data_IF_783914723505
#
_entry.id   IF_783914723505
#
_cell.length_a   1.000
_cell.length_b   1.000
_cell.length_c   1.000
_cell.angle_alpha   90.00
_cell.angle_beta   90.00
_cell.angle_gamma   90.00
#
_symmetry.space_group_name_H-M   'P 1'
#
loop_
_entity.id
_entity.type
_entity.pdbx_description
1 polymer ?
#
# COMPACT_ATOMS: atom_id res chain seq x y z
N UNK A 1 -33.89 -16.87 31.04
CA UNK A 1 -32.72 -16.94 30.81
C UNK A 1 -33.11 -17.16 29.02
N UNK A 2 -32.34 -16.46 28.73
CA UNK A 2 -32.60 -16.53 26.83
C UNK A 2 -30.95 -16.12 26.41
N UNK A 3 -30.70 -17.32 25.41
CA UNK A 3 -29.05 -16.95 25.03
C UNK A 3 -28.89 -15.75 24.13
N UNK A 4 -27.73 -15.43 23.96
CA UNK A 4 -27.55 -13.99 23.09
C UNK A 4 -27.48 -14.51 21.64
N UNK A 5 -28.10 -13.98 20.90
CA UNK A 5 -28.33 -13.93 19.42
C UNK A 5 -26.83 -13.88 19.03
N UNK A 6 -26.95 -15.00 17.84
CA UNK A 6 -25.53 -14.95 17.19
C UNK A 6 -25.02 -13.76 16.54
N UNK A 7 -23.29 -13.60 16.46
CA UNK A 7 -22.80 -12.84 15.86
C UNK A 7 -23.05 -12.50 14.10
N UNK A 8 -23.40 -11.20 13.52
CA UNK A 8 -23.25 -10.77 12.38
C UNK A 8 -22.36 -11.49 11.48
N UNK A 9 -22.53 -12.60 10.81
CA UNK A 9 -21.29 -13.67 10.05
C UNK A 9 -20.36 -12.82 9.15
N UNK A 10 -21.00 -11.46 8.66
CA UNK A 10 -20.39 -10.46 7.29
C UNK A 10 -19.00 -9.49 7.90
N UNK A 11 -19.16 -9.15 9.01
CA UNK A 11 -18.02 -8.27 9.72
C UNK A 11 -16.77 -8.68 10.14
N UNK A 12 -16.20 -8.22 9.55
CA UNK A 12 -14.60 -8.11 9.68
C UNK A 12 -14.27 -7.56 10.99
N UNK A 13 -14.22 -8.59 12.14
CA UNK A 13 -13.95 -8.23 13.39
C UNK A 13 -12.25 -7.74 13.55
N UNK A 14 -12.23 -6.43 13.32
CA UNK A 14 -10.87 -5.43 14.26
C UNK A 14 -9.54 -5.67 13.56
N UNK A 15 -8.83 -7.07 14.08
CA UNK A 15 -7.71 -7.22 13.30
C UNK A 15 -7.38 -7.04 12.07
N UNK A 16 -8.26 -8.23 11.10
CA UNK A 16 -7.91 -8.22 9.93
C UNK A 16 -8.11 -7.38 8.96
N UNK A 17 -8.99 -6.27 9.05
CA UNK A 17 -8.68 -5.03 8.62
C UNK A 17 -7.68 -4.10 7.94
N UNK A 18 -7.22 -3.80 8.83
CA UNK A 18 -6.18 -2.98 8.51
C UNK A 18 -4.89 -3.71 8.19
N UNK A 19 -5.04 -4.56 8.25
CA UNK A 19 -3.91 -5.63 7.54
C UNK A 19 -4.36 -6.30 5.86
N UNK A 20 -5.51 -6.31 6.03
CA UNK A 20 -5.64 -6.48 4.57
C UNK A 20 -5.98 -5.03 3.68
N UNK A 21 -6.04 -3.60 4.49
CA UNK A 21 -6.14 -2.28 3.86
C UNK A 21 -4.80 -2.34 3.05
N UNK A 22 -3.99 -2.27 4.05
CA UNK A 22 -2.68 -2.40 4.20
C UNK A 22 -1.87 -3.39 2.78
N UNK A 23 -2.36 -4.70 2.78
CA UNK A 23 -2.23 -5.55 1.69
C UNK A 23 -2.61 -4.97 0.62
N UNK A 24 -3.74 -4.44 0.35
CA UNK A 24 -5.01 -4.16 -0.38
C UNK A 24 -4.00 -2.78 -0.69
N UNK A 25 -3.21 -1.97 -0.38
CA UNK A 25 -2.75 -0.42 -0.92
C UNK A 25 -1.08 -0.73 -1.11
N UNK A 26 -0.91 -1.55 -0.21
CA UNK A 26 0.67 -2.35 -1.42
C UNK A 26 0.60 -3.16 -2.74
N UNK A 27 -0.18 -3.77 -2.66
CA UNK A 27 -0.74 -4.66 -3.86
C UNK A 27 -1.03 -3.69 -5.18
N UNK A 28 -1.36 -3.04 -4.86
CA UNK A 28 -2.72 -2.04 -5.32
C UNK A 28 -1.40 -1.02 -6.50
N UNK A 29 -0.69 -0.57 -5.01
CA UNK A 29 0.10 0.65 -5.29
C UNK A 29 1.13 0.07 -6.22
N UNK A 30 1.62 -1.22 -6.00
CA UNK A 30 3.07 -1.82 -7.06
C UNK A 30 2.56 -2.27 -7.75
N UNK A 31 1.27 -2.66 -8.23
CA UNK A 31 0.75 -3.07 -9.78
C UNK A 31 0.50 -1.96 -10.39
N UNK A 32 -0.25 -0.67 -9.97
CA UNK A 32 -0.15 0.76 -11.24
C UNK A 32 1.34 1.45 -11.08
N UNK A 33 2.04 1.22 -9.84
CA UNK A 33 3.60 2.14 -10.03
C UNK A 33 4.33 0.99 -11.24
N UNK A 34 4.31 -0.23 -11.50
CA UNK A 34 4.77 -1.10 -12.28
C UNK A 34 4.39 -0.79 -13.91
N UNK A 35 3.11 -0.49 -13.69
CA UNK A 35 2.38 -0.69 -15.14
C UNK A 35 3.05 0.84 -15.73
N UNK A 36 2.64 2.09 -14.65
CA UNK A 36 3.16 4.00 -15.30
C UNK A 36 4.73 3.57 -15.38
N UNK A 37 5.66 3.29 -14.13
CA UNK A 37 6.84 3.45 -14.25
C UNK A 37 7.67 2.91 -15.41
N UNK A 38 7.76 1.36 -15.54
CA UNK A 38 7.70 0.55 -16.75
C UNK A 38 7.18 1.12 -18.31
N UNK A 39 6.17 1.38 -18.15
CA UNK A 39 5.34 2.01 -19.54
C UNK A 39 6.09 3.11 -19.59
N UNK A 40 6.27 4.03 -18.97
CA UNK A 40 6.71 5.46 -19.30
C UNK A 40 8.26 5.27 -19.61
N UNK A 41 9.23 4.52 -18.91
CA UNK A 41 10.16 4.21 -19.39
C UNK A 41 10.39 3.50 -21.15
N UNK A 42 9.35 2.41 -21.44
CA UNK A 42 9.98 2.00 -22.69
C UNK A 42 9.40 2.80 -23.78
N UNK A 43 8.08 3.41 -23.30
CA UNK A 43 7.55 4.61 -24.34
C UNK A 43 8.96 5.38 -24.61
N UNK A 44 9.21 6.32 -23.57
CA UNK A 44 10.26 6.92 -24.03
C UNK A 44 11.68 6.87 -24.47
N UNK A 45 11.94 5.45 -24.22
CA UNK A 45 13.13 5.23 -24.91
C UNK A 45 12.67 4.62 -26.39
N UNK A 46 11.27 4.20 -26.44
CA UNK A 46 10.84 3.99 -28.14
C UNK A 46 10.77 5.17 -29.03
N UNK A 47 10.45 6.14 -28.23
CA UNK A 47 10.62 7.46 -29.17
C UNK A 47 11.77 8.05 -29.38
N UNK A 48 13.17 7.30 -29.18
CA UNK A 48 14.23 7.70 -29.29
C UNK A 48 15.01 6.57 -30.35
N UNK A 49 14.26 6.03 -30.33
CA UNK A 49 14.61 4.66 -31.02
C UNK A 49 13.99 3.51 -31.61
N UNK A 50 13.97 2.38 -32.22
CA UNK A 50 13.36 1.27 -32.71
C UNK A 50 14.32 0.29 -32.58
N UNK A 51 15.40 0.16 -31.80
CA UNK A 51 15.77 -0.91 -31.56
C UNK A 51 14.98 -1.83 -30.74
N UNK A 52 15.00 -3.02 -30.72
CA UNK A 52 14.33 -4.11 -29.86
C UNK A 52 15.56 -4.50 -28.50
N UNK A 53 16.64 -4.27 -29.10
CA UNK A 53 17.96 -4.54 -28.30
C UNK A 53 17.67 -3.59 -26.79
N UNK A 54 17.62 -2.16 -27.42
CA UNK A 54 17.71 -1.46 -26.45
C UNK A 54 16.59 -1.25 -25.23
N UNK A 55 15.09 -1.14 -26.28
CA UNK A 55 13.74 -1.27 -25.69
C UNK A 55 14.23 -2.20 -23.99
N UNK A 56 14.54 -3.71 -24.85
CA UNK A 56 14.36 -5.26 -23.75
C UNK A 56 15.28 -4.26 -22.41
N UNK A 57 16.71 -3.99 -23.06
CA UNK A 57 17.34 -3.30 -21.63
C UNK A 57 16.93 -3.05 -20.95
N UNK A 58 16.54 -1.59 -21.38
CA UNK A 58 15.75 -0.20 -20.41
C UNK A 58 14.99 -0.91 -20.34
N UNK A 59 13.78 -1.98 -20.44
CA UNK A 59 12.49 -1.93 -20.23
C UNK A 59 12.61 -3.19 -18.90
N UNK A 60 13.66 -4.48 -18.78
CA UNK A 60 14.09 -5.28 -18.04
C UNK A 60 14.90 -4.40 -16.98
N UNK A 61 15.70 -3.15 -17.36
CA UNK A 61 16.63 -2.83 -16.11
C UNK A 61 15.36 -1.84 -14.79
N UNK A 62 14.09 -1.01 -16.02
CA UNK A 62 13.34 -0.12 -15.09
C UNK A 62 12.26 -1.90 -14.34
N UNK A 63 12.58 -2.34 -15.01
CA UNK A 63 11.63 -3.82 -14.02
C UNK A 63 12.17 -3.94 -12.75
N UNK A 64 13.44 -4.66 -12.98
CA UNK A 64 14.15 -5.11 -12.00
C UNK A 64 14.68 -3.82 -11.25
N UNK A 65 14.98 -2.82 -11.34
CA UNK A 65 15.64 -1.70 -10.69
C UNK A 65 14.09 -0.58 -9.53
N UNK A 66 13.19 -0.93 -10.50
CA UNK A 66 12.15 -0.23 -9.93
C UNK A 66 11.29 -1.35 -8.86
N UNK A 67 11.32 -2.96 -9.39
CA UNK A 67 10.45 -3.83 -8.14
C UNK A 67 11.80 -3.98 -6.61
N UNK A 68 13.03 -3.83 -6.88
CA UNK A 68 13.73 -3.64 -5.81
C UNK A 68 13.91 -2.85 -5.16
N UNK A 69 13.72 -1.57 -6.08
CA UNK A 69 13.16 -0.30 -5.02
C UNK A 69 12.18 -0.02 -4.48
N UNK A 70 11.02 -0.37 -4.74
CA UNK A 70 9.86 -0.60 -4.18
C UNK A 70 9.71 -1.62 -3.12
N UNK A 71 10.47 -2.90 -3.13
CA UNK A 71 10.67 -3.51 -1.90
C UNK A 71 11.42 -3.17 -1.05
N UNK A 72 12.68 -2.32 -0.81
CA UNK A 72 12.97 -1.47 -0.32
C UNK A 72 12.29 -0.71 0.46
N UNK A 73 11.89 -0.08 -0.34
CA UNK A 73 10.66 0.89 0.10
C UNK A 73 9.61 0.21 0.91
N UNK A 74 9.38 -0.38 0.80
CA UNK A 74 7.75 -0.76 1.71
C UNK A 74 8.36 -1.52 2.99
N UNK A 75 9.85 -2.23 2.52
CA UNK A 75 10.28 -2.94 3.75
C UNK A 75 10.88 -2.06 4.52
N UNK A 76 11.26 -0.86 4.43
CA UNK A 76 11.72 0.14 5.48
C UNK A 76 10.61 0.87 6.02
N UNK A 77 9.73 1.36 5.09
CA UNK A 77 8.39 1.98 5.78
C UNK A 77 7.82 1.06 6.89
N UNK A 78 7.56 0.06 6.39
CA UNK A 78 6.45 -1.05 7.59
C UNK A 78 8.25 -1.18 8.55
N UNK A 79 9.60 -1.61 8.56
CA UNK A 79 9.63 -1.76 9.66
C UNK A 79 9.79 -0.35 10.58
N UNK A 80 10.16 0.68 10.01
CA UNK A 80 9.99 1.94 10.66
C UNK A 80 8.78 1.71 11.75
N UNK A 81 7.58 1.67 11.28
CA UNK A 81 6.61 1.50 11.95
C UNK A 81 6.83 0.62 12.93
N UNK A 82 6.96 -0.72 12.42
CA UNK A 82 7.22 -1.72 13.39
C UNK A 82 8.23 -1.41 14.45
N UNK A 83 9.49 -0.88 14.49
CA UNK A 83 9.92 -0.37 15.21
C UNK A 83 9.59 0.44 16.22
N UNK A 84 8.69 1.67 15.74
CA UNK A 84 7.98 2.86 16.47
C UNK A 84 7.16 1.96 17.02
N UNK A 85 6.15 0.59 17.06
CA UNK A 85 4.97 0.24 17.33
C UNK A 85 5.75 -0.58 18.74
N UNK A 86 7.24 -1.19 18.68
CA UNK A 86 7.91 -1.90 19.45
C UNK A 86 8.41 -0.59 20.85
N UNK A 87 8.59 0.44 20.44
CA UNK A 87 9.40 1.26 21.42
C UNK A 87 8.17 1.71 22.40
N UNK A 88 7.16 2.09 21.25
CA UNK A 88 5.79 2.42 22.48
C UNK A 88 5.29 1.33 23.35
N UNK A 89 5.07 0.33 23.26
CA UNK A 89 4.90 -0.86 23.80
C UNK A 89 6.36 -1.47 24.88
N UNK A 90 7.20 -1.40 24.46
CA UNK A 90 8.11 -1.33 25.71
C UNK A 90 8.29 0.25 26.81
N UNK A 91 8.18 1.26 25.88
CA UNK A 91 7.59 2.79 26.88
C UNK A 91 6.15 2.05 27.76
N UNK A 92 5.07 1.47 26.96
CA UNK A 92 3.86 1.26 28.00
C UNK A 92 4.49 0.33 28.85
N UNK A 93 4.87 -0.96 29.03
CA UNK A 93 5.28 -1.89 29.65
C UNK A 93 6.30 -1.10 31.33
N UNK A 94 7.21 -0.24 30.76
CA UNK A 94 7.99 0.44 31.87
C UNK A 94 7.10 1.45 32.85
N UNK A 95 5.60 2.00 32.22
CA UNK A 95 5.13 2.89 32.95
C UNK A 95 4.01 2.02 33.73
N UNK A 96 3.43 0.81 33.27
CA UNK A 96 2.62 0.12 34.01
C UNK A 96 3.96 -0.01 35.19
N UNK A 97 4.82 -0.70 35.29
CA UNK A 97 5.75 -0.93 36.67
C UNK A 97 5.52 -0.11 37.10
N UNK A 98 6.24 1.08 36.79
CA UNK A 98 7.09 2.26 37.60
C UNK A 98 5.63 2.97 38.37
N UNK A 99 4.66 3.25 37.71
CA UNK A 99 3.49 4.16 37.92
C UNK A 99 2.10 3.70 37.78
N UNK A 100 1.82 2.64 38.10
CA UNK A 100 0.65 1.44 38.45
C UNK A 100 -0.66 2.68 38.20
N UNK A 101 -1.12 3.19 39.47
CA UNK A 101 -1.66 4.21 40.18
C UNK A 101 -1.99 5.14 38.73
N UNK A 102 -1.12 5.87 38.33
CA UNK A 102 -1.60 6.92 37.32
C UNK A 102 -1.84 6.52 36.15
N UNK A 103 -1.58 5.14 35.65
CA UNK A 103 -1.71 4.44 34.55
C UNK A 103 -3.54 3.88 34.82
N UNK A 104 -3.64 3.53 35.44
CA UNK A 104 -5.24 3.33 36.02
C UNK A 104 -5.79 4.53 35.94
N UNK A 105 -5.28 5.72 36.13
CA UNK A 105 -6.46 7.10 36.43
C UNK A 105 -6.05 7.72 35.41
N UNK A 106 -5.26 7.32 34.32
CA UNK A 106 -5.12 7.31 32.47
C UNK A 106 -6.17 6.55 31.82
N UNK A 107 -6.13 5.43 31.78
CA UNK A 107 -7.13 4.57 31.27
C UNK A 107 -8.47 4.79 31.81
N UNK A 108 -8.52 5.41 33.15
CA UNK A 108 -10.05 5.48 33.40
C UNK A 108 -10.44 6.91 32.91
N UNK A 109 -9.64 7.90 32.60
CA UNK A 109 -9.52 9.14 31.71
C UNK A 109 -9.99 8.84 30.05
N UNK A 110 -9.35 8.28 29.81
CA UNK A 110 -9.43 7.48 28.02
C UNK A 110 -10.94 7.27 27.85
N UNK A 111 -11.12 6.15 28.86
CA UNK A 111 -12.88 5.91 28.91
C UNK A 111 -13.75 7.00 28.99
N UNK A 112 -13.78 7.52 29.97
CA UNK A 112 -14.45 8.99 30.13
C UNK A 112 -14.56 9.82 29.03
N UNK A 113 -13.13 10.07 28.12
CA UNK A 113 -13.20 10.81 26.60
C UNK A 113 -14.03 10.05 25.67
N UNK A 114 -13.91 8.79 26.17
CA UNK A 114 -15.34 8.11 24.91
C UNK A 114 -16.26 7.92 25.36
N UNK A 115 -17.08 8.50 26.40
CA UNK A 115 -18.33 8.68 26.45
C UNK A 115 -18.63 7.85 27.91
N UNK A 116 -17.70 7.79 28.62
CA UNK A 116 -18.38 6.78 30.13
C UNK A 116 -18.56 7.73 31.10
N UNK A 117 -19.56 7.29 31.68
CA UNK A 117 -19.56 8.32 33.39
C UNK A 117 -18.40 7.57 34.19
N UNK A 118 -17.92 8.72 35.03
CA UNK A 118 -16.47 8.16 35.49
C UNK A 118 -16.29 6.86 36.59
N UNK A 119 -17.83 6.25 37.04
CA UNK A 119 -17.73 5.01 37.78
C UNK A 119 -17.78 4.34 36.56
N UNK A 120 -18.74 4.38 35.61
CA UNK A 120 -17.98 3.26 34.62
C UNK A 120 -17.21 3.23 34.45
N UNK A 121 -16.12 4.25 33.62
CA UNK A 121 -14.89 4.56 33.19
C UNK A 121 -14.09 3.38 34.40
N UNK A 122 -14.00 4.01 35.78
CA UNK A 122 -12.78 3.42 36.70
C UNK A 122 -13.08 1.77 36.89
N UNK A 123 -14.38 1.57 36.74
CA UNK A 123 -14.44 0.20 37.04
C UNK A 123 -14.12 -0.93 35.58
N UNK A 124 -14.47 -0.10 34.47
CA UNK A 124 -13.69 -0.53 33.13
C UNK A 124 -12.34 -0.91 33.39
N UNK A 125 -11.68 0.58 33.70
CA UNK A 125 -10.21 0.47 33.63
C UNK A 125 -9.76 -0.42 34.74
N UNK A 126 -10.33 -0.75 35.61
CA UNK A 126 -9.93 -1.81 36.88
C UNK A 126 -10.08 -3.09 36.34
N UNK A 127 -10.85 -3.64 36.12
CA UNK A 127 -11.53 -5.07 35.65
C UNK A 127 -10.51 -5.49 34.41
N UNK A 128 -10.35 -4.27 33.40
CA UNK A 128 -9.41 -4.52 32.23
C UNK A 128 -7.92 -5.01 32.66
N UNK A 129 -7.59 -3.75 33.74
CA UNK A 129 -5.84 -3.85 34.26
C UNK A 129 -5.86 -5.06 34.85
N UNK A 130 -6.76 -5.70 35.63
CA UNK A 130 -6.76 -6.87 35.64
C UNK A 130 -6.73 -7.90 35.52
N UNK A 131 -6.99 -8.08 33.92
CA UNK A 131 -6.79 -9.19 32.81
C UNK A 131 -5.73 -8.87 32.50
N UNK A 132 -5.31 -7.50 31.46
CA UNK A 132 -4.15 -7.77 31.07
C UNK A 132 -4.44 -5.71 30.72
N UNK A 133 -3.77 -5.42 31.41
CA UNK A 133 -3.48 -3.57 31.59
C UNK A 133 -2.25 -3.47 30.31
N UNK A 134 -1.38 -3.87 29.69
CA UNK A 134 -0.95 -3.34 29.06
C UNK A 134 -1.91 -3.84 27.64
N UNK A 135 -2.64 -4.59 27.21
CA UNK A 135 -3.36 -4.61 25.93
C UNK A 135 -4.30 -3.95 26.11
N UNK A 136 -5.24 -3.34 27.74
CA UNK A 136 -6.25 -2.29 27.50
C UNK A 136 -5.60 -0.85 27.19
N UNK A 137 -4.48 -0.62 27.47
CA UNK A 137 -3.79 0.49 27.40
C UNK A 137 -3.26 0.64 25.72
N UNK A 138 -2.68 -0.37 25.24
CA UNK A 138 -2.09 -0.83 24.02
C UNK A 138 -3.40 -0.35 23.40
N UNK A 139 -4.61 -0.67 23.22
CA UNK A 139 -5.60 -0.28 22.17
C UNK A 139 -6.46 0.50 22.66
N UNK A 140 -6.51 1.23 23.80
CA UNK A 140 -7.23 2.45 24.12
C UNK A 140 -6.70 3.56 24.07
N UNK A 141 -5.26 3.78 24.57
CA UNK A 141 -4.23 5.25 23.75
C UNK A 141 -3.91 4.76 22.91
N UNK A 142 -3.21 3.69 21.99
CA UNK A 142 -2.18 3.93 20.96
C UNK A 142 -2.91 3.20 19.88
N UNK A 143 -3.95 2.45 20.04
CA UNK A 143 -4.64 1.33 19.04
C UNK A 143 -3.89 0.53 18.34
N UNK A 144 -3.01 0.13 19.03
CA UNK A 144 -1.87 -1.03 19.07
C UNK A 144 -2.42 -2.25 19.49
N UNK A 145 -2.62 -3.46 18.30
CA UNK A 145 -2.10 -4.63 19.01
C UNK A 145 -1.24 -5.17 18.36
N UNK A 146 -1.10 -6.10 19.58
CA UNK A 146 0.70 -6.60 19.59
C UNK A 146 0.85 -8.18 19.39
N UNK A 147 -0.70 -8.40 19.27
CA UNK A 147 -0.56 -9.70 18.27
C UNK A 147 -0.33 -9.60 16.58
N UNK A 148 -0.84 -8.25 15.80
CA UNK A 148 -1.07 -8.52 14.91
C UNK A 148 0.32 -6.99 14.41
N UNK A 149 1.01 -7.19 14.99
CA UNK A 149 2.21 -6.44 14.13
C UNK A 149 2.54 -6.53 12.56
N UNK A 150 2.52 -5.85 12.11
CA UNK A 150 2.73 -5.41 10.74
C UNK A 150 4.04 -5.96 10.49
N UNK A 151 4.34 -6.96 9.09
CA UNK A 151 5.05 -7.60 8.67
C UNK A 151 5.74 -7.15 7.49
N UNK A 152 7.00 -6.40 7.66
CA UNK A 152 7.66 -5.83 6.81
C UNK A 152 8.11 -6.55 5.70
N UNK A 153 8.55 -8.10 5.55
CA UNK A 153 8.98 -8.99 4.10
C UNK A 153 7.57 -9.57 3.60
N UNK A 154 6.40 -9.47 4.35
CA UNK A 154 5.53 -9.72 3.33
C UNK A 154 4.75 -8.31 2.49
N UNK A 155 5.00 -7.18 2.91
CA UNK A 155 4.27 -6.04 2.72
C UNK A 155 5.60 -5.78 1.03
N UNK A 156 6.89 -5.94 1.02
CA UNK A 156 7.47 -5.53 0.30
C UNK A 156 7.90 -7.07 -0.75
N UNK A 157 8.33 -7.92 -0.41
CA UNK A 157 7.47 -8.81 -1.10
C UNK A 157 6.22 -8.94 -2.33
N UNK A 158 4.99 -8.85 -1.50
CA UNK A 158 3.77 -8.13 -2.32
C UNK A 158 3.57 -7.42 -3.27
N UNK A 159 4.31 -6.51 -2.69
CA UNK A 159 4.84 -5.23 -3.71
C UNK A 159 5.90 -5.34 -4.92
N UNK A 160 6.71 -6.03 -4.78
CA UNK A 160 7.63 -6.24 -5.75
C UNK A 160 6.78 -7.53 -6.54
N UNK A 161 6.14 -8.21 -6.19
CA UNK A 161 5.54 -8.78 -6.97
C UNK A 161 4.57 -8.64 -8.01
N UNK A 162 3.56 -7.53 -7.20
CA UNK A 162 2.70 -6.99 -7.71
C UNK A 162 3.43 -5.77 -8.97
N UNK A 163 4.44 -5.01 -8.75
CA UNK A 163 4.98 -4.17 -9.46
C UNK A 163 5.46 -5.13 -10.62
N UNK A 164 6.32 -6.13 -10.72
CA UNK A 164 6.94 -7.01 -11.93
C UNK A 164 5.78 -7.76 -12.50
N UNK A 165 4.80 -8.07 -11.95
CA UNK A 165 3.20 -8.23 -12.62
C UNK A 165 2.75 -7.43 -13.15
N UNK A 166 2.33 -6.09 -12.68
CA UNK A 166 2.12 -4.77 -13.07
C UNK A 166 3.30 -4.34 -14.65
N UNK A 167 4.26 -4.41 -14.22
CA UNK A 167 5.20 -4.05 -15.43
C UNK A 167 5.54 -5.12 -16.39
N UNK A 168 5.06 -6.21 -16.39
CA UNK A 168 4.95 -7.65 -17.68
C UNK A 168 4.32 -7.32 -18.90
N UNK A 169 3.40 -6.14 -18.26
CA UNK A 169 2.35 -5.58 -19.27
C UNK A 169 2.57 -4.86 -20.42
N UNK A 170 3.24 -3.56 -20.10
CA UNK A 170 3.97 -2.54 -20.79
C UNK A 170 5.02 -3.27 -21.87
N UNK A 171 5.94 -3.64 -20.64
CA UNK A 171 7.00 -4.52 -21.37
C UNK A 171 6.14 -5.56 -22.88
N UNK A 172 5.69 -6.27 -22.50
CA UNK A 172 5.27 -7.08 -23.66
C UNK A 172 4.62 -6.58 -25.25
N UNK A 173 3.51 -5.12 -24.19
CA UNK A 173 3.19 -4.25 -24.95
C UNK A 173 4.37 -3.31 -26.22
N UNK A 174 5.31 -2.95 -25.24
CA UNK A 174 6.44 -2.60 -26.64
C UNK A 174 6.80 -3.34 -27.48
N UNK A 175 7.73 -4.45 -27.16
CA UNK A 175 8.20 -5.25 -27.70
C UNK A 175 7.71 -6.23 -28.68
N UNK A 176 6.82 -6.61 -28.82
CA UNK A 176 5.94 -8.25 -29.20
C UNK A 176 5.46 -6.77 -31.01
N UNK A 177 4.52 -5.69 -31.10
CA UNK A 177 4.13 -5.47 -31.94
C UNK A 177 5.39 -4.67 -32.91
N UNK A 178 5.16 -4.88 -33.94
CA UNK A 178 5.91 -3.90 -34.68
C UNK A 178 6.17 -2.26 -34.94
N UNK A 179 7.34 -2.18 -35.39
CA UNK A 179 8.03 -0.50 -34.99
C UNK A 179 6.87 0.36 -35.20
N UNK A 180 6.09 0.18 -35.75
CA UNK A 180 4.93 1.41 -36.29
C UNK A 180 3.96 1.73 -35.81
N UNK A 181 3.61 0.19 -34.96
CA UNK A 181 2.22 0.56 -34.22
C UNK A 181 2.86 0.42 -33.02
N UNK A 182 4.09 -0.49 -32.07
CA UNK A 182 4.46 -0.62 -30.87
C UNK A 182 3.67 0.65 -29.58
N UNK A 183 3.99 2.16 -30.28
CA UNK A 183 4.00 2.87 -29.04
C UNK A 183 2.20 3.17 -28.69
N UNK A 184 1.34 3.31 -30.41
CA UNK A 184 0.21 3.11 -29.92
C UNK A 184 -0.67 1.89 -28.92
N UNK A 185 0.32 0.77 -29.30
CA UNK A 185 -0.25 -0.49 -28.84
C UNK A 185 -0.38 -0.41 -27.07
N UNK A 186 0.90 -0.32 -26.88
CA UNK A 186 1.48 0.23 -25.59
C UNK A 186 0.52 1.33 -24.77
N UNK A 187 0.42 2.35 -25.39
CA UNK A 187 -0.89 3.32 -24.57
C UNK A 187 -2.41 2.94 -24.59
N UNK A 188 -3.00 2.14 -25.24
CA UNK A 188 -4.18 1.34 -25.08
C UNK A 188 -4.05 0.66 -24.57
N UNK A 189 -2.69 -0.10 -24.27
CA UNK A 189 -2.69 -1.88 -23.51
C UNK A 189 -2.61 -0.95 -21.91
N UNK A 190 -1.54 0.24 -21.77
CA UNK A 190 -1.46 0.69 -20.59
C UNK A 190 -2.74 1.10 -19.71
N UNK A 191 -3.45 1.97 -21.25
CA UNK A 191 -4.65 2.55 -20.44
C UNK A 191 -5.54 1.84 -20.13
N UNK A 192 -6.01 0.71 -20.67
CA UNK A 192 -7.20 -0.08 -19.92
C UNK A 192 -6.36 -1.23 -19.11
N UNK A 193 -4.99 -1.43 -19.06
CA UNK A 193 -4.25 -1.86 -17.57
C UNK A 193 -4.98 -0.95 -16.28
N UNK A 194 -4.63 0.43 -16.27
CA UNK A 194 -4.95 1.68 -15.13
C UNK A 194 -6.40 1.30 -14.72
N UNK A 195 -7.52 1.02 -16.17
CA UNK A 195 -8.58 1.54 -15.50
C UNK A 195 -9.50 -0.06 -15.05
N UNK A 196 -8.42 -1.18 -15.68
CA UNK A 196 -8.99 -2.28 -15.07
C UNK A 196 -8.13 -2.39 -13.34
N UNK A 197 -6.84 -2.10 -12.85
CA UNK A 197 -6.50 -2.12 -11.67
C UNK A 197 -7.26 -0.86 -11.33
N UNK A 198 -7.54 0.18 -11.60
CA UNK A 198 -8.76 1.46 -10.99
C UNK A 198 -9.97 0.66 -10.43
N UNK A 199 -10.33 0.22 -10.86
CA UNK A 199 -11.54 -0.52 -10.99
C UNK A 199 -11.45 -1.37 -9.78
N UNK A 200 -10.78 -1.97 -10.27
CA UNK A 200 -10.52 -3.59 -9.19
C UNK A 200 -10.43 -3.17 -7.67
N UNK A 201 -9.13 -2.36 -7.63
CA UNK A 201 -8.82 -1.63 -6.53
C UNK A 201 -9.87 -1.02 -5.85
N UNK A 202 -10.70 -0.05 -6.90
CA UNK A 202 -12.15 0.81 -5.94
C UNK A 202 -13.02 -0.26 -5.12
N UNK A 203 -13.33 -1.80 -5.85
CA UNK A 203 -14.08 -2.66 -5.41
C UNK A 203 -13.90 -3.26 -4.34
N UNK A 204 -12.22 -3.37 -4.52
CA UNK A 204 -12.03 -4.30 -3.10
C UNK A 204 -12.25 -3.08 -1.67
N UNK A 205 -11.53 -1.92 -2.29
CA UNK A 205 -11.80 -1.21 -1.13
C UNK A 205 -12.98 -0.80 -0.83
N UNK A 206 -13.93 -1.20 -1.26
CA UNK A 206 -16.09 -0.57 -0.95
C UNK A 206 -15.62 0.98 -1.28
N UNK A 207 -14.75 1.44 -2.52
CA UNK A 207 -14.96 2.58 -2.89
C UNK A 207 -15.84 2.67 -3.82
N UNK A 208 -16.09 3.99 -4.64
CA UNK A 208 -16.81 4.03 -5.97
C UNK A 208 -15.80 4.32 -6.89
N UNK A 209 -15.87 3.31 -8.18
CA UNK A 209 -14.19 2.88 -9.03
C UNK A 209 -14.66 4.09 -9.73
N UNK A 210 -15.38 5.30 -10.14
CA UNK A 210 -14.99 6.20 -10.95
C UNK A 210 -13.85 7.26 -10.82
N UNK A 211 -13.93 7.29 -9.26
CA UNK A 211 -12.51 8.79 -9.58
C UNK A 211 -11.86 7.82 -9.19
N UNK A 212 -11.22 6.43 -9.08
CA UNK A 212 -10.13 5.77 -8.94
C UNK A 212 -9.39 5.30 -10.31
N UNK A 213 -10.12 5.15 -10.58
CA UNK A 213 -10.05 4.77 -12.90
C UNK A 213 -9.60 5.84 -13.28
N UNK A 214 -10.22 7.49 -13.11
CA UNK A 214 -9.75 8.73 -13.88
C UNK A 214 -8.51 9.39 -13.28
N UNK A 215 -8.51 8.92 -11.97
CA UNK A 215 -6.85 9.69 -11.54
C UNK A 215 -5.84 8.51 -12.33
N UNK A 216 -6.04 7.28 -12.13
CA UNK A 216 -5.30 6.20 -12.63
C UNK A 216 -5.01 6.57 -14.29
N UNK A 217 -6.16 6.97 -14.83
CA UNK A 217 -6.14 7.21 -16.20
C UNK A 217 -5.58 8.21 -16.87
N UNK A 218 -5.78 9.63 -16.12
CA UNK A 218 -5.32 10.80 -16.32
C UNK A 218 -3.38 10.60 -15.73
N UNK A 219 -3.33 10.30 -14.69
CA UNK A 219 -1.78 10.25 -14.47
C UNK A 219 -1.33 9.36 -15.09
N UNK A 220 -1.62 8.36 -15.73
CA UNK A 220 -0.81 7.67 -17.15
C UNK A 220 -0.73 7.97 -18.25
N UNK A 221 -1.75 8.58 -18.59
CA UNK A 221 -2.04 9.13 -20.05
C UNK A 221 -0.89 10.33 -20.04
N UNK A 222 -0.50 11.02 -18.63
CA UNK A 222 -0.09 12.10 -18.96
C UNK A 222 1.76 11.73 -18.66
N UNK A 223 2.08 10.81 -17.94
CA UNK A 223 3.44 10.41 -18.01
C UNK A 223 3.38 9.61 -19.34
N UNK A 224 2.85 9.29 -20.09
CA UNK A 224 3.41 8.59 -21.60
C UNK A 224 3.34 9.27 -22.21
N UNK A 225 2.67 10.57 -22.15
CA UNK A 225 2.57 11.31 -23.69
C UNK A 225 3.94 12.05 -23.03
N UNK A 226 4.11 12.57 -21.49
CA UNK A 226 5.57 13.22 -21.53
C UNK A 226 6.63 12.81 -21.59
N UNK A 227 7.18 11.19 -21.23
CA UNK A 227 8.09 10.48 -21.49
C UNK A 227 8.53 10.14 -23.13
N UNK A 228 7.25 10.16 -24.06
CA UNK A 228 7.07 9.86 -25.30
C UNK A 228 8.10 10.88 -26.27
N UNK A 229 7.01 12.29 -25.33
CA UNK A 229 7.44 13.39 -25.87
C UNK A 229 9.17 14.07 -25.32
N UNK A 230 9.49 13.33 -24.57
CA UNK A 230 10.84 13.49 -23.87
C UNK A 230 11.71 13.04 -25.08
N UNK A 231 11.16 11.37 -24.97
CA UNK A 231 12.26 10.42 -26.11
C UNK A 231 12.48 11.08 -27.66
N UNK A 232 11.57 11.60 -28.44
CA UNK A 232 11.22 12.11 -29.86
C UNK A 232 11.87 13.15 -29.43
N UNK A 233 12.06 14.15 -28.61
CA UNK A 233 12.60 15.16 -28.89
C UNK A 233 13.99 14.85 -28.33
N UNK A 234 14.48 13.79 -28.08
CA UNK A 234 16.15 13.30 -27.85
C UNK A 234 16.35 12.87 -28.84
N UNK A 235 15.79 12.14 -29.47
CA UNK A 235 16.13 11.12 -30.57
C UNK A 235 16.06 12.41 -32.01
N UNK A 236 15.45 13.17 -31.98
CA UNK A 236 15.93 13.84 -32.85
C UNK A 236 17.40 15.05 -33.07
N UNK A 237 17.96 14.96 -31.51
CA UNK A 237 19.01 15.22 -31.58
C UNK A 237 20.27 14.99 -31.88
N UNK A 238 20.45 13.15 -31.84
CA UNK A 238 21.07 12.68 -32.37
C UNK A 238 22.03 12.33 -31.09
N UNK A 239 21.50 12.17 -29.84
CA UNK A 239 22.14 12.18 -28.63
C UNK A 239 21.89 10.40 -28.14
N UNK A 240 20.89 9.80 -29.12
CA UNK A 240 20.09 8.15 -29.02
C UNK A 240 20.80 7.72 -29.86
#
# INVERSE_FOLDING_TARGET
>A
MSAPDLPHEDEPHTGGVNQRLNWLRAGVLGANDGIVSVASLVVGVAGATTDNGALLIAGLAGLVGGAISMALGEYVSVSSQRDSERALIAKERHELRTMPEEELDELTQLYQQRGLTAETARQVAVELTEHDALAAHLEVELGIDQDDLVNPWHAAISSAVAFTLGALLPLLAILLPPPEIRVPVTFVAVLLALAATGFISAKLGSAPPGRAMVRLLVGGALALVATWLIGTLLGTTGIA
#
